data_IF_211578365693
#
_entry.id   IF_211578365693
#
_cell.length_a   1.000
_cell.length_b   1.000
_cell.length_c   1.000
_cell.angle_alpha   90.00
_cell.angle_beta   90.00
_cell.angle_gamma   90.00
#
_symmetry.space_group_name_H-M   'P 1'
#
loop_
_entity.id
_entity.type
_entity.pdbx_description
1 polymer ?
#
# COMPACT_ATOMS: atom_id res chain seq x y z
N UNK A 1 6.73 14.16 -19.43
CA UNK A 1 5.04 13.25 -18.66
C UNK A 1 5.77 13.12 -17.16
N UNK A 2 5.19 12.89 -16.14
CA UNK A 2 4.91 12.38 -15.03
C UNK A 2 5.40 11.42 -14.75
N UNK A 3 6.33 10.58 -14.10
CA UNK A 3 6.37 9.22 -13.51
C UNK A 3 5.27 8.89 -12.66
N UNK A 4 4.42 7.76 -13.17
CA UNK A 4 3.59 7.50 -11.93
C UNK A 4 3.14 6.17 -11.19
N UNK A 5 4.04 6.54 -10.66
CA UNK A 5 4.30 5.45 -9.25
C UNK A 5 3.07 6.14 -7.65
N UNK A 6 2.57 6.98 -7.32
CA UNK A 6 2.12 7.54 -6.14
C UNK A 6 0.87 7.16 -6.17
N UNK A 7 0.73 5.86 -4.70
CA UNK A 7 -0.57 5.51 -4.50
C UNK A 7 -1.36 6.33 -3.18
N UNK A 8 -2.91 6.79 -3.81
CA UNK A 8 -3.05 7.58 -2.73
C UNK A 8 -3.98 6.49 -1.88
N UNK A 9 -3.48 6.12 -0.28
CA UNK A 9 -4.26 5.51 0.70
C UNK A 9 -5.07 6.40 1.24
N UNK A 10 -6.13 5.87 0.76
CA UNK A 10 -7.86 6.79 1.02
C UNK A 10 -8.50 5.54 2.15
N UNK A 11 -8.25 5.87 3.45
CA UNK A 11 -8.83 5.59 4.61
C UNK A 11 -10.62 5.45 4.55
N UNK A 12 -10.91 4.33 5.05
CA UNK A 12 -12.87 4.25 4.84
C UNK A 12 -13.30 5.75 5.59
N UNK A 13 -12.70 6.03 7.05
CA UNK A 13 -13.44 7.43 7.65
C UNK A 13 -13.15 8.59 6.96
N UNK A 14 -12.10 8.78 5.32
CA UNK A 14 -12.24 9.27 4.42
C UNK A 14 -13.80 9.74 3.53
N UNK A 15 -14.40 8.35 3.03
CA UNK A 15 -15.43 7.55 2.63
C UNK A 15 -16.88 8.41 3.63
N UNK A 16 -16.87 7.74 4.81
CA UNK A 16 -17.72 8.51 5.63
C UNK A 16 -18.09 10.07 5.62
N UNK A 17 -16.80 10.89 6.06
CA UNK A 17 -16.63 12.10 6.83
C UNK A 17 -16.31 13.10 5.91
N UNK A 18 -15.64 12.94 4.59
CA UNK A 18 -14.82 13.43 3.64
C UNK A 18 -14.80 13.07 2.58
N UNK A 19 -15.90 12.75 1.51
CA UNK A 19 -15.99 11.82 0.09
C UNK A 19 -15.64 13.11 -0.84
N UNK A 20 -15.89 14.63 -0.29
CA UNK A 20 -15.63 15.31 -1.14
C UNK A 20 -14.22 15.85 -1.68
N UNK A 21 -13.22 15.14 -0.46
CA UNK A 21 -11.80 15.97 -0.42
C UNK A 21 -11.40 14.90 -1.39
N UNK A 22 -11.81 13.86 -2.04
CA UNK A 22 -11.39 13.20 -3.93
C UNK A 22 -11.48 14.04 -4.53
N UNK A 23 -12.59 14.90 -4.72
CA UNK A 23 -13.03 15.84 -5.72
C UNK A 23 -11.69 17.13 -6.30
N UNK A 24 -10.86 17.36 -5.13
CA UNK A 24 -9.98 17.85 -5.50
C UNK A 24 -8.31 17.31 -5.29
N UNK A 25 -8.45 16.01 -5.38
CA UNK A 25 -7.16 14.98 -5.65
C UNK A 25 -6.43 15.31 -6.97
N UNK A 26 -5.41 15.45 -7.03
CA UNK A 26 -4.65 15.86 -8.57
C UNK A 26 -4.38 14.48 -9.04
N UNK A 27 -5.24 13.48 -9.87
CA UNK A 27 -5.01 12.95 -10.75
C UNK A 27 -4.11 13.10 -12.33
N UNK A 28 -3.89 14.02 -12.47
CA UNK A 28 -2.97 14.50 -13.83
C UNK A 28 -1.82 14.93 -13.43
N UNK A 29 -1.37 14.84 -12.10
CA UNK A 29 0.14 14.48 -11.67
C UNK A 29 0.49 13.22 -10.99
N UNK A 30 1.69 13.04 -10.21
CA UNK A 30 2.46 11.72 -9.94
C UNK A 30 1.39 10.67 -9.37
N UNK A 31 0.22 10.48 -9.02
CA UNK A 31 -0.83 9.66 -8.31
C UNK A 31 -1.24 8.78 -9.33
N UNK A 32 -0.60 7.16 -9.65
CA UNK A 32 -0.98 5.99 -10.28
C UNK A 32 -2.13 5.58 -10.28
N UNK A 33 -2.58 5.50 -8.80
CA UNK A 33 -3.74 4.30 -8.26
C UNK A 33 -4.11 5.08 -6.72
N UNK A 34 -5.20 3.96 -6.30
CA UNK A 34 -5.96 4.75 -4.94
C UNK A 34 -6.17 2.93 -4.41
N UNK A 35 -5.64 3.06 -3.00
CA UNK A 35 -6.11 1.93 -2.13
C UNK A 35 -6.92 1.97 -0.85
N UNK A 36 -7.84 1.80 -0.60
CA UNK A 36 -8.08 1.98 0.79
C UNK A 36 -8.85 0.26 2.29
N UNK A 37 -7.65 -0.41 1.95
CA UNK A 37 -7.48 -1.40 2.86
C UNK A 37 -8.62 -2.51 2.75
N UNK A 38 -9.82 -1.88 1.87
CA UNK A 38 -10.85 -2.89 1.47
C UNK A 38 -11.42 -3.36 0.10
N UNK A 39 -12.22 -4.27 0.21
CA UNK A 39 -12.37 -4.86 -1.28
C UNK A 39 -13.22 -4.22 -1.70
N UNK A 40 -13.65 -3.16 -1.91
CA UNK A 40 -14.58 -2.38 -2.24
C UNK A 40 -14.13 -1.00 -2.70
N UNK A 41 -14.46 -0.08 -4.28
CA UNK A 41 -14.33 1.06 -4.56
C UNK A 41 -14.60 2.14 -3.70
N UNK A 42 -13.96 2.82 -3.58
CA UNK A 42 -14.74 4.12 -3.12
C UNK A 42 -15.47 5.09 -4.00
N UNK A 43 -16.57 4.77 -3.87
CA UNK A 43 -17.81 5.72 -4.77
C UNK A 43 -17.34 7.39 -5.14
N UNK A 44 -16.49 7.77 -4.73
CA UNK A 44 -16.10 9.25 -4.93
C UNK A 44 -14.86 9.01 -5.31
N UNK A 45 -14.12 7.87 -5.61
CA UNK A 45 -13.09 8.17 -6.59
C UNK A 45 -13.59 8.14 -8.32
N UNK A 46 -15.08 7.82 -8.45
CA UNK A 46 -15.56 7.88 -9.90
C UNK A 46 -14.75 7.37 -11.10
N UNK A 47 -13.95 6.83 -10.99
CA UNK A 47 -13.02 5.89 -12.28
C UNK A 47 -11.85 6.68 -12.16
N UNK A 48 -11.40 7.75 -11.37
CA UNK A 48 -10.26 8.78 -12.38
C UNK A 48 -8.88 8.12 -11.93
N UNK A 49 -8.75 7.15 -10.73
CA UNK A 49 -7.31 6.14 -11.31
C UNK A 49 -8.25 5.09 -11.08
N UNK A 50 -7.05 3.84 -11.14
CA UNK A 50 -6.85 2.55 -10.80
C UNK A 50 -7.53 2.34 -9.45
N UNK A 51 -7.95 1.60 -9.31
CA UNK A 51 -8.07 1.48 -7.78
C UNK A 51 -7.65 -0.12 -7.24
N UNK A 52 -6.99 -0.68 -5.91
CA UNK A 52 -6.36 -1.88 -5.67
C UNK A 52 -7.31 -2.29 -4.37
N UNK A 53 -8.32 -3.18 -5.29
CA UNK A 53 -8.66 -4.00 -3.52
C UNK A 53 -8.31 -4.80 -2.94
N UNK A 54 -8.40 -5.30 -1.55
CA UNK A 54 -7.38 -5.70 -0.64
C UNK A 54 -8.41 -6.64 -0.09
N UNK A 55 -7.73 -8.07 -0.29
CA UNK A 55 -8.33 -8.72 0.61
C UNK A 55 -7.26 -8.59 2.21
N UNK A 56 -8.19 -7.91 3.48
CA UNK A 56 -7.38 -7.59 4.39
C UNK A 56 -6.98 -8.30 5.33
N UNK A 57 -7.93 -9.04 5.58
CA UNK A 57 -7.71 -10.60 6.43
C UNK A 57 -8.51 -11.70 5.86
N UNK A 58 -8.48 -12.97 6.73
CA UNK A 58 -9.16 -14.10 6.34
C UNK A 58 -10.87 -13.75 6.14
N UNK A 59 -11.41 -13.02 6.76
CA UNK A 59 -12.64 -12.55 6.89
C UNK A 59 -13.29 -12.18 5.29
N UNK A 60 -12.16 -11.58 4.49
CA UNK A 60 -13.01 -10.78 3.44
C UNK A 60 -12.37 -11.92 2.47
N UNK A 61 -12.08 -13.49 2.30
CA UNK A 61 -11.87 -14.30 1.76
C UNK A 61 -13.35 -15.17 1.83
N UNK A 62 -14.34 -14.60 2.28
CA UNK A 62 -15.69 -14.63 2.71
C UNK A 62 -16.95 -14.19 2.08
N UNK A 63 -18.37 -14.45 1.94
CA UNK A 63 -19.72 -13.60 1.99
C UNK A 63 -19.29 -12.33 0.92
N UNK A 64 -20.02 -11.40 1.07
CA UNK A 64 -20.22 -10.43 0.06
C UNK A 64 -18.63 -9.36 0.31
N UNK A 65 -17.29 -9.35 0.86
CA UNK A 65 -16.53 -9.23 0.89
C UNK A 65 -16.01 -9.43 -0.77
N UNK A 66 -15.79 -11.36 -0.36
CA UNK A 66 -14.69 -11.99 -1.24
C UNK A 66 -15.91 -11.95 -2.87
N UNK A 67 -16.97 -11.62 -2.84
CA UNK A 67 -17.56 -11.49 -4.01
C UNK A 67 -17.38 -10.37 -4.87
N UNK A 68 -17.14 -8.96 -4.14
CA UNK A 68 -16.69 -7.71 -4.69
C UNK A 68 -15.26 -7.94 -5.13
N UNK A 69 -14.63 -8.90 -4.49
CA UNK A 69 -12.93 -8.65 -4.71
C UNK A 69 -13.35 -9.69 -6.47
N UNK A 70 -13.84 -10.95 -6.36
CA UNK A 70 -14.09 -11.61 -7.55
C UNK A 70 -14.98 -10.97 -8.57
N UNK A 71 -15.92 -10.15 -8.33
CA UNK A 71 -16.55 -9.61 -9.41
C UNK A 71 -15.99 -7.83 -10.05
N UNK A 72 -14.88 -7.47 -8.88
CA UNK A 72 -14.56 -5.97 -9.42
C UNK A 72 -13.69 -6.30 -10.65
N UNK A 73 -12.96 -5.65 -11.82
CA UNK A 73 -12.79 -5.34 -12.93
C UNK A 73 -11.04 -4.84 -12.41
N UNK A 74 -10.74 -4.36 -11.39
CA UNK A 74 -9.59 -4.10 -11.16
C UNK A 74 -8.68 -5.08 -11.35
N UNK A 75 -7.42 -4.83 -12.06
CA UNK A 75 -6.28 -6.09 -12.78
C UNK A 75 -5.62 -6.21 -11.29
N UNK A 76 -5.44 -5.24 -10.26
CA UNK A 76 -4.34 -5.87 -8.76
C UNK A 76 -5.19 -6.06 -7.75
N UNK A 77 -4.48 -6.98 -7.48
CA UNK A 77 -5.72 -7.36 -5.99
C UNK A 77 -4.32 -7.32 -5.00
N UNK A 78 -4.59 -6.52 -3.92
CA UNK A 78 -3.34 -7.02 -2.67
C UNK A 78 -3.90 -8.34 -1.71
N UNK A 79 -3.35 -8.63 -1.31
CA UNK A 79 -3.38 -9.79 -0.47
C UNK A 79 -3.96 -9.51 1.25
N UNK A 80 -3.25 -10.13 2.10
CA UNK A 80 -3.31 -10.08 3.61
C UNK A 80 -2.23 -8.38 4.42
N UNK A 81 -2.90 -8.23 5.30
CA UNK A 81 -2.52 -6.68 5.71
C UNK A 81 -2.23 -6.75 7.01
N UNK A 82 -0.71 -7.07 6.92
CA UNK A 82 0.26 -7.14 8.21
C UNK A 82 0.19 -8.62 9.42
N UNK A 83 -0.35 -9.63 8.23
CA UNK A 83 -0.99 -10.93 9.03
C UNK A 83 -0.32 -11.61 9.99
N UNK A 84 0.89 -11.23 10.42
CA UNK A 84 2.22 -11.63 11.74
C UNK A 84 1.33 -10.91 12.59
N UNK A 85 0.88 -9.88 12.81
CA UNK A 85 0.33 -9.09 14.06
C UNK A 85 -1.10 -9.21 14.12
N UNK A 86 -1.84 -10.31 13.20
CA UNK A 86 -3.17 -10.71 13.05
C UNK A 86 -3.50 -12.05 13.14
N UNK A 87 -2.43 -12.86 13.78
CA UNK A 87 -2.71 -14.30 13.97
C UNK A 87 -2.81 -15.12 13.24
N UNK A 88 -2.30 -14.62 11.79
CA UNK A 88 -2.68 -15.32 10.66
C UNK A 88 -0.64 -16.15 10.79
N UNK A 89 -0.80 -17.37 10.95
CA UNK A 89 0.31 -17.74 10.17
C UNK A 89 0.69 -18.26 8.75
N UNK A 90 2.17 -18.39 8.49
CA UNK A 90 2.69 -17.98 6.99
C UNK A 90 1.63 -19.75 6.31
N UNK A 91 1.86 -20.54 7.20
CA UNK A 91 1.10 -21.62 6.21
C UNK A 91 -0.63 -21.42 6.13
N UNK A 92 -1.00 -20.55 6.94
CA UNK A 92 -2.23 -21.30 7.14
C UNK A 92 -2.65 -19.86 5.67
N UNK A 93 -1.80 -18.98 5.56
CA UNK A 93 -1.99 -17.85 4.56
C UNK A 93 -1.58 -18.41 3.02
N UNK A 94 -0.25 -19.48 3.09
CA UNK A 94 -0.12 -20.17 1.85
C UNK A 94 -1.45 -21.08 1.23
N UNK A 95 -1.96 -21.49 2.60
CA UNK A 95 -3.19 -22.80 1.95
C UNK A 95 -4.36 -21.66 1.68
N UNK A 96 -4.43 -20.68 1.98
CA UNK A 96 -5.68 -19.97 1.29
C UNK A 96 -5.24 -19.07 -0.26
N UNK A 97 -3.82 -18.59 0.21
CA UNK A 97 -3.17 -18.28 -1.52
C UNK A 97 -3.61 -19.97 -2.58
N UNK A 98 -2.90 -20.38 -1.88
CA UNK A 98 -3.23 -21.78 -2.92
C UNK A 98 -4.48 -22.10 -3.27
N UNK A 99 -5.43 -22.41 -2.52
CA UNK A 99 -6.72 -23.19 -2.45
C UNK A 99 -7.67 -22.70 -3.14
N UNK A 100 -7.64 -21.01 -2.92
CA UNK A 100 -9.02 -19.99 -3.02
C UNK A 100 -8.38 -18.83 -3.88
N UNK A 101 -7.12 -18.04 -3.17
CA UNK A 101 -6.60 -16.40 -4.05
C UNK A 101 -6.22 -17.10 -5.55
N UNK A 102 -5.19 -17.62 -5.52
CA UNK A 102 -4.35 -18.01 -6.84
C UNK A 102 -5.67 -18.65 -7.63
N UNK A 103 -6.25 -20.17 -7.76
CA UNK A 103 -7.28 -19.92 -8.53
C UNK A 103 -8.30 -18.83 -8.68
N UNK A 104 -9.07 -18.78 -8.26
CA UNK A 104 -10.32 -17.81 -8.70
C UNK A 104 -10.04 -16.35 -8.99
N UNK A 105 -8.55 -15.79 -8.84
CA UNK A 105 -7.98 -14.23 -9.03
C UNK A 105 -7.36 -14.86 -10.21
N UNK A 106 -6.40 -15.22 -9.92
CA UNK A 106 -4.87 -15.63 -11.23
C UNK A 106 -5.95 -16.01 -12.35
N UNK A 107 -6.27 -17.88 -12.09
CA UNK A 107 -6.07 -18.39 -13.26
C UNK A 107 -7.46 -17.97 -13.91
N UNK A 108 -8.81 -18.08 -13.39
CA UNK A 108 -9.81 -17.78 -14.08
C UNK A 108 -10.03 -16.24 -14.38
N UNK A 109 -9.66 -15.11 -13.76
CA UNK A 109 -9.82 -13.49 -13.98
C UNK A 109 -8.36 -12.94 -13.97
N UNK A 110 -7.23 -13.60 -14.37
CA UNK A 110 -5.79 -12.82 -15.09
C UNK A 110 -5.54 -11.94 -14.10
N UNK A 111 -6.40 -11.53 -12.98
CA UNK A 111 -5.34 -10.59 -12.02
C UNK A 111 -4.45 -11.24 -11.59
N UNK A 112 -3.74 -9.56 -11.22
CA UNK A 112 -2.12 -9.74 -10.92
C UNK A 112 -2.32 -9.44 -8.99
N UNK A 113 -1.61 -10.01 -8.58
CA UNK A 113 -1.44 -10.18 -7.02
C UNK A 113 -0.24 -10.25 -6.23
N UNK A 114 -0.26 -8.89 -5.29
CA UNK A 114 0.63 -8.33 -4.18
C UNK A 114 0.44 -9.42 -2.89
N UNK A 115 1.67 -9.78 -2.64
CA UNK A 115 2.26 -10.55 -1.46
C UNK A 115 1.16 -10.15 0.07
N UNK A 116 1.16 -10.69 0.48
CA UNK A 116 1.04 -10.17 2.24
C UNK A 116 1.88 -9.12 2.40
N UNK A 117 1.68 -7.95 2.87
CA UNK A 117 2.66 -7.41 3.27
C UNK A 117 2.59 -6.55 4.91
N UNK A 118 4.28 -7.14 5.12
CA UNK A 118 4.48 -7.25 6.79
C UNK A 118 4.91 -6.04 6.90
N UNK A 119 5.23 -5.81 8.32
CA UNK A 119 6.20 -4.87 8.50
C UNK A 119 7.26 -5.06 8.83
N UNK A 120 8.20 -4.13 8.38
CA UNK A 120 9.89 -3.85 8.10
C UNK A 120 10.46 -4.28 9.29
N UNK A 121 10.09 -5.00 10.76
CA UNK A 121 10.24 -5.99 11.52
C UNK A 121 10.56 -7.01 11.64
N UNK A 122 11.75 -7.56 12.11
CA UNK A 122 12.11 -9.22 12.04
C UNK A 122 11.07 -10.14 12.11
N UNK A 123 9.78 -9.83 12.67
CA UNK A 123 8.82 -10.79 12.97
C UNK A 123 7.92 -10.96 11.34
N UNK A 124 7.98 -9.35 10.41
CA UNK A 124 7.02 -9.25 9.39
C UNK A 124 8.59 -9.71 8.44
N UNK A 125 9.34 -9.79 8.77
CA UNK A 125 10.47 -10.13 7.73
C UNK A 125 10.67 -11.76 7.29
N UNK A 126 10.98 -12.47 9.19
CA UNK A 126 10.51 -13.98 9.06
C UNK A 126 9.23 -14.42 7.91
N UNK A 127 8.03 -13.79 8.83
CA UNK A 127 6.82 -14.15 8.38
C UNK A 127 6.57 -14.30 6.79
N UNK A 128 7.16 -13.47 6.07
CA UNK A 128 6.95 -13.08 4.34
C UNK A 128 8.18 -13.89 3.92
N UNK A 129 9.03 -14.29 4.48
CA UNK A 129 10.13 -15.19 3.66
C UNK A 129 9.39 -16.93 4.31
N UNK A 130 8.78 -17.17 5.22
CA UNK A 130 8.18 -18.16 5.46
C UNK A 130 7.02 -18.48 4.61
N UNK A 131 6.13 -17.51 4.58
CA UNK A 131 5.15 -17.88 3.60
C UNK A 131 5.76 -17.74 2.14
N UNK A 132 6.46 -16.96 1.29
CA UNK A 132 7.12 -16.88 0.35
C UNK A 132 7.65 -18.74 -0.13
N UNK A 133 8.44 -19.02 1.00
CA UNK A 133 8.75 -20.62 0.75
C UNK A 133 8.02 -21.56 0.69
N UNK A 134 6.86 -21.16 1.45
CA UNK A 134 5.65 -21.94 0.97
C UNK A 134 4.84 -22.06 0.23
N UNK A 135 4.98 -21.04 -0.71
CA UNK A 135 4.26 -20.90 -2.59
C UNK A 135 5.60 -20.75 -3.34
N UNK A 136 6.27 -21.63 -3.37
CA UNK A 136 7.67 -21.12 -4.94
C UNK A 136 6.73 -21.29 -6.37
N UNK A 137 6.14 -22.29 -5.93
CA UNK A 137 5.50 -22.90 -7.31
C UNK A 137 3.87 -22.57 -7.73
N UNK A 138 3.57 -20.54 -7.08
CA UNK A 138 2.57 -19.67 -6.77
C UNK A 138 2.88 -18.42 -6.55
N UNK A 139 3.89 -17.91 -6.90
CA UNK A 139 4.43 -16.77 -6.47
C UNK A 139 3.95 -15.23 -6.63
N UNK A 140 3.69 -14.47 -6.09
CA UNK A 140 3.20 -13.37 -6.25
C UNK A 140 3.30 -12.69 -7.40
N UNK A 141 2.81 -11.69 -7.77
CA UNK A 141 3.25 -10.75 -9.50
C UNK A 141 3.90 -9.54 -8.51
N UNK A 142 3.77 -9.56 -7.39
CA UNK A 142 4.68 -7.94 -6.70
C UNK A 142 5.04 -8.69 -5.55
N UNK A 143 5.93 -8.32 -4.87
CA UNK A 143 6.38 -8.04 -3.62
C UNK A 143 5.83 -6.86 -2.72
N UNK A 144 4.98 -6.70 -1.81
CA UNK A 144 4.02 -6.28 -0.84
C UNK A 144 4.74 -5.66 0.66
N UNK A 145 5.49 -4.22 0.52
CA UNK A 145 6.22 -4.17 1.84
C UNK A 145 5.66 -2.61 2.78
N UNK A 146 5.38 -3.15 3.92
CA UNK A 146 5.65 -1.50 4.66
C UNK A 146 6.90 -1.17 5.30
N UNK A 147 7.23 0.08 5.42
CA UNK A 147 8.09 0.85 6.40
C UNK A 147 7.49 1.98 7.13
N UNK A 148 8.36 2.18 8.48
CA UNK A 148 7.56 2.92 9.22
C UNK A 148 8.91 3.34 10.10
N UNK A 149 9.51 4.46 10.18
CA UNK A 149 10.66 4.94 10.41
C UNK A 149 11.25 6.32 10.32
N UNK A 150 12.40 6.67 10.85
CA UNK A 150 13.27 8.11 10.49
C UNK A 150 14.20 8.39 9.66
N UNK A 151 15.22 7.15 9.35
CA UNK A 151 16.08 7.58 8.33
C UNK A 151 15.39 6.75 6.69
N UNK A 152 15.44 7.82 5.88
CA UNK A 152 15.71 7.54 4.27
C UNK A 152 16.57 6.47 3.64
N UNK A 153 17.80 6.65 4.43
CA UNK A 153 19.02 5.75 3.94
C UNK A 153 18.48 4.21 4.26
N UNK A 154 17.90 4.25 5.86
CA UNK A 154 17.56 2.57 6.15
C UNK A 154 16.20 2.00 5.71
N UNK A 155 15.57 2.99 4.99
CA UNK A 155 14.01 2.50 4.13
C UNK A 155 14.83 2.41 2.48
N UNK A 156 15.46 2.76 1.85
CA UNK A 156 16.13 1.85 0.90
C UNK A 156 16.57 0.83 0.75
N UNK A 157 17.46 0.97 1.73
CA UNK A 157 18.73 0.09 2.15
C UNK A 157 17.32 -1.46 2.92
N UNK A 158 16.43 -1.16 3.85
CA UNK A 158 15.62 -2.54 3.49
C UNK A 158 14.52 -3.11 2.31
N UNK A 159 13.69 -1.91 1.43
CA UNK A 159 13.26 -2.54 0.08
C UNK A 159 14.59 -2.82 -0.95
N UNK A 160 15.41 -2.58 -0.93
CA UNK A 160 16.74 -2.73 -2.09
C UNK A 160 17.04 -4.18 -1.23
N UNK A 161 17.36 -4.70 0.16
CA UNK A 161 17.17 -6.28 0.72
C UNK A 161 16.16 -6.85 0.29
N UNK A 162 15.27 -6.18 0.44
CA UNK A 162 13.80 -7.18 0.09
C UNK A 162 13.88 -7.19 -1.60
N UNK A 163 14.35 -7.04 -2.51
CA UNK A 163 14.54 -7.07 -4.07
C UNK A 163 15.34 -8.13 -4.28
N UNK A 164 16.80 -7.89 -3.77
CA UNK A 164 17.91 -9.10 -3.49
C UNK A 164 17.13 -10.25 -3.17
N UNK A 165 16.51 -10.37 -1.64
CA UNK A 165 16.33 -11.69 -1.00
C UNK A 165 15.30 -12.19 -2.19
N UNK A 166 14.39 -11.73 -2.60
CA UNK A 166 13.17 -12.28 -3.81
C UNK A 166 13.28 -11.89 -5.28
N UNK A 167 14.99 -12.09 -6.00
CA UNK A 167 14.66 -11.45 -6.72
C UNK A 167 13.93 -12.07 -8.27
N UNK A 168 13.66 -11.15 -8.88
CA UNK A 168 12.80 -11.43 -10.21
C UNK A 168 11.24 -10.77 -10.05
N UNK A 169 11.06 -10.19 -8.65
CA UNK A 169 9.76 -9.97 -8.04
C UNK A 169 10.47 -8.23 -8.13
N UNK A 170 8.70 -7.08 -8.72
CA UNK A 170 8.76 -5.95 -8.28
C UNK A 170 8.10 -5.92 -6.81
N UNK A 171 8.34 -4.50 -6.52
CA UNK A 171 8.44 -4.09 -5.35
C UNK A 171 6.87 -3.01 -5.59
N UNK A 172 5.53 -3.23 -4.53
CA UNK A 172 4.47 -2.17 -3.96
C UNK A 172 4.96 -2.01 -2.36
N UNK A 173 5.50 -0.90 -2.35
CA UNK A 173 5.27 -0.41 -1.01
C UNK A 173 4.28 0.09 -0.62
N UNK A 174 3.10 -0.39 -0.04
CA UNK A 174 1.40 -0.55 0.19
C UNK A 174 1.50 0.86 1.44
N UNK A 175 2.49 0.56 2.09
CA UNK A 175 2.77 1.81 3.07
C UNK A 175 4.14 2.15 3.33
N UNK A 176 3.98 3.64 3.40
CA UNK A 176 5.44 3.81 4.06
C UNK A 176 5.08 5.36 4.53
N UNK A 177 5.59 5.73 6.04
CA UNK A 177 5.69 6.95 6.53
C UNK A 177 6.95 7.35 7.54
N UNK A 178 7.41 8.97 7.60
CA UNK A 178 8.37 8.95 8.74
C UNK A 178 7.52 8.99 9.56
N UNK A 179 8.28 8.76 11.09
CA UNK A 179 7.48 8.55 12.33
C UNK A 179 7.97 9.79 13.12
N UNK A 180 8.66 10.47 12.47
CA UNK A 180 9.55 11.88 13.24
C UNK A 180 8.61 12.92 14.06
N UNK A 181 8.89 13.41 14.77
CA UNK A 181 7.56 14.44 15.62
C UNK A 181 8.13 15.90 14.67
N UNK A 182 9.10 16.04 13.80
CA UNK A 182 9.70 16.54 13.50
C UNK A 182 8.91 17.19 11.77
N UNK A 183 8.63 17.98 11.85
CA UNK A 183 7.59 18.40 10.44
C UNK A 183 9.24 18.77 9.23
N UNK A 184 9.83 19.28 9.56
CA UNK A 184 11.75 19.16 8.23
C UNK A 184 12.19 17.63 8.22
N UNK A 185 12.16 17.17 9.11
CA UNK A 185 12.58 15.76 9.13
C UNK A 185 11.57 14.68 8.07
N UNK A 186 10.48 14.76 8.48
CA UNK A 186 9.40 14.18 7.57
C UNK A 186 9.24 14.42 6.55
N UNK A 187 9.21 16.13 6.04
CA UNK A 187 9.44 16.43 4.72
C UNK A 187 10.39 15.97 3.95
N UNK A 188 11.77 16.05 4.37
CA UNK A 188 13.22 15.30 4.00
C UNK A 188 12.79 14.20 3.63
N UNK A 189 12.34 13.46 4.53
CA UNK A 189 11.96 12.13 4.36
C UNK A 189 11.18 11.74 3.36
N UNK A 190 9.80 12.41 3.57
CA UNK A 190 8.70 12.10 2.44
C UNK A 190 9.73 12.04 0.58
N UNK A 191 10.39 13.79 0.73
CA UNK A 191 10.81 13.95 -0.16
C UNK A 191 11.53 13.00 -0.63
N UNK A 192 12.75 12.77 -0.14
CA UNK A 192 14.30 11.97 -0.63
C UNK A 192 13.28 10.49 -1.34
N UNK A 193 12.22 9.92 -0.39
CA UNK A 193 11.54 8.58 -1.00
C UNK A 193 10.84 8.88 -1.81
N UNK A 194 10.15 9.53 -2.02
CA UNK A 194 9.43 9.83 -3.37
C UNK A 194 10.35 9.72 -4.55
N UNK A 195 11.38 10.65 -4.51
CA UNK A 195 12.21 11.38 -5.43
C UNK A 195 13.17 9.66 -6.19
N UNK A 196 13.64 8.80 -5.03
CA UNK A 196 14.44 7.74 -4.86
C UNK A 196 13.48 6.72 -5.17
N UNK A 197 12.09 6.41 -5.32
CA UNK A 197 11.27 5.25 -5.61
C UNK A 197 10.46 5.65 -7.21
N UNK A 198 10.26 6.83 -7.67
CA UNK A 198 10.36 7.58 -8.49
C UNK A 198 10.62 6.89 -9.62
N UNK A 199 12.55 6.76 -9.43
CA UNK A 199 14.13 6.28 -9.73
C UNK A 199 13.99 5.10 -9.98
N UNK A 200 13.40 4.27 -9.60
CA UNK A 200 13.76 3.03 -9.40
C UNK A 200 13.13 2.25 -10.04
N UNK A 201 13.54 1.00 -10.46
CA UNK A 201 12.72 0.29 -11.86
C UNK A 201 12.10 -0.92 -11.20
N UNK A 202 12.73 -1.32 -10.24
CA UNK A 202 11.77 -2.42 -9.42
C UNK A 202 10.91 -1.98 -8.20
N UNK A 203 10.98 -0.71 -8.21
CA UNK A 203 9.49 -0.45 -7.25
C UNK A 203 8.33 0.61 -8.55
N UNK A 204 7.39 0.00 -8.43
CA UNK A 204 6.00 0.05 -9.06
C UNK A 204 5.45 0.96 -9.02
N UNK A 205 5.00 0.78 -7.79
CA UNK A 205 3.99 1.69 -6.71
C UNK A 205 4.54 2.07 -5.57
N UNK A 206 3.99 3.08 -5.28
CA UNK A 206 3.97 3.35 -3.20
C UNK A 206 3.28 4.25 -2.79
N UNK A 207 2.91 3.94 -1.54
CA UNK A 207 1.68 4.86 -0.89
C UNK A 207 1.99 5.65 0.21
N UNK A 208 2.27 6.60 0.85
CA UNK A 208 2.18 7.19 1.91
C UNK A 208 1.19 7.49 2.55
N UNK A 209 1.05 6.62 4.09
CA UNK A 209 0.20 6.87 5.03
C UNK A 209 0.01 8.23 5.45
N UNK A 210 -1.27 8.34 5.75
CA UNK A 210 -1.74 9.58 6.83
C UNK A 210 -2.62 10.52 6.23
N UNK A 211 -2.94 10.13 5.31
CA UNK A 211 -4.67 10.83 4.65
C UNK A 211 -5.57 10.35 5.27
N UNK A 212 -5.92 10.53 6.16
CA UNK A 212 -7.14 10.63 7.18
C UNK A 212 -7.31 12.05 8.26
N UNK A 213 -8.58 12.05 8.89
CA UNK A 213 -8.52 12.98 10.20
C UNK A 213 -8.09 12.75 11.20
N UNK A 214 -8.27 11.24 11.86
CA UNK A 214 -8.22 10.56 12.75
C UNK A 214 -6.57 9.93 12.75
N UNK A 215 -6.02 9.53 13.36
CA UNK A 215 -4.58 8.66 12.77
C UNK A 215 -5.20 7.69 14.02
N UNK A 216 -4.80 6.33 13.32
CA UNK A 216 -5.14 5.34 14.42
C UNK A 216 -4.53 5.20 15.34
N UNK A 217 -3.16 5.14 15.89
CA UNK A 217 -1.96 5.21 16.89
C UNK A 217 -1.39 6.38 16.97
N UNK A 218 -0.98 6.25 18.10
CA UNK A 218 0.20 7.11 18.67
C UNK A 218 1.58 6.76 17.96
N UNK A 219 1.86 5.49 17.12
CA UNK A 219 2.86 5.46 16.49
C UNK A 219 3.02 6.16 15.53
N UNK A 220 2.41 6.38 14.72
CA UNK A 220 2.49 7.25 13.63
C UNK A 220 2.42 8.53 13.77
N UNK A 221 3.06 9.37 12.86
CA UNK A 221 3.64 11.00 13.28
C UNK A 221 1.96 11.95 13.59
N UNK A 222 1.81 12.64 14.14
CA UNK A 222 0.88 13.91 13.42
C UNK A 222 1.61 14.73 12.99
N UNK A 223 2.71 14.83 12.53
CA UNK A 223 3.33 15.98 12.07
C UNK A 223 3.83 15.02 10.47
N UNK A 224 3.14 13.42 10.12
CA UNK A 224 2.94 12.91 9.01
C UNK A 224 2.07 13.55 8.28
N UNK A 225 1.29 13.94 8.84
CA UNK A 225 -0.31 13.73 8.52
C UNK A 225 -0.58 14.13 7.08
N UNK A 226 -1.07 13.58 6.05
CA UNK A 226 -1.51 13.96 4.77
C UNK A 226 -2.65 14.91 4.64
N UNK A 227 -3.82 14.44 6.15
CA UNK A 227 -4.92 15.81 5.99
C UNK A 227 -5.02 15.85 7.68
N UNK A 228 -4.98 17.28 7.43
CA UNK A 228 -5.43 17.84 8.95
C UNK A 228 -6.53 17.36 9.63
N UNK A 229 -6.78 17.86 11.19
CA UNK A 229 -8.03 17.49 11.95
C UNK A 229 -9.23 17.81 11.00
N UNK A 230 -9.36 18.94 10.67
CA UNK A 230 -11.05 19.07 10.19
C UNK A 230 -11.16 18.84 8.46
N UNK A 231 -10.10 17.75 8.02
CA UNK A 231 -10.38 16.91 6.61
C UNK A 231 -9.36 17.99 5.57
N UNK A 232 -8.67 19.17 5.90
CA UNK A 232 -8.33 19.35 4.39
C UNK A 232 -7.37 18.71 4.69
N UNK A 233 -6.82 18.75 2.91
CA UNK A 233 -4.93 18.56 2.80
C UNK A 233 -3.65 19.36 3.34
N UNK A 234 -2.73 18.56 3.97
CA UNK A 234 -1.47 19.30 4.06
C UNK A 234 -1.04 19.69 3.00
N UNK A 235 0.07 20.46 3.78
CA UNK A 235 1.04 21.02 2.49
C UNK A 235 2.27 19.69 1.51
N UNK A 236 2.33 18.84 2.86
CA UNK A 236 2.72 17.38 2.66
C UNK A 236 1.91 16.68 1.77
N UNK A 237 0.64 16.58 1.62
CA UNK A 237 0.04 15.85 0.39
C UNK A 237 -0.28 16.79 -0.48
N UNK A 238 -0.15 18.04 -0.36
CA UNK A 238 -0.34 18.55 -1.73
C UNK A 238 0.90 18.86 -2.74
N UNK A 239 1.98 18.30 -2.01
CA UNK A 239 3.30 17.71 -2.91
C UNK A 239 3.74 16.91 -3.28
N UNK A 240 3.20 16.24 -2.03
CA UNK A 240 2.78 14.44 -2.71
C UNK A 240 2.15 14.19 -4.05
N UNK A 241 1.45 14.77 -3.88
CA UNK A 241 0.13 14.32 -5.14
C UNK A 241 0.71 15.07 -6.50
N UNK A 242 1.65 16.53 -6.12
CA UNK A 242 1.47 17.24 -7.22
C UNK A 242 3.11 17.54 -7.76
N UNK A 243 4.20 17.35 -6.78
CA UNK A 243 5.45 17.53 -7.33
C UNK A 243 6.03 16.26 -7.93
N UNK A 244 7.03 16.73 -8.78
CA UNK A 244 7.50 15.58 -9.10
C UNK A 244 8.72 16.31 -10.03
N UNK A 245 10.12 16.36 -9.73
CA UNK A 245 10.51 15.74 -8.36
C UNK A 245 9.62 16.64 -7.33
N UNK A 246 9.51 15.90 -5.99
CA UNK A 246 9.40 15.99 -4.61
C UNK A 246 10.23 16.99 -4.42
N UNK A 247 9.68 18.75 -4.09
CA UNK A 247 10.42 19.70 -3.48
C UNK A 247 10.40 19.72 -1.74
#
# INVERSE_FOLDING_TARGET
>A
MAIKKRCLLWDYTNTQDRPQQMDIVKFDGPISSVSNWNSWVPPELKGRAPFRPMIHLERELNGNEWQLILQSDQPIVHFFNEPERNGISPQKAADYWRNQVVPALRNERKKQLVSPSCASDPAGQQWISDFMSLIQDALPDYLGLHWYGTSSDECKQYISNMHDKFPGLKIIVSEIASISRDYEQVHAFTRDMCNWMDGVDFVVEYGFFGCMKNMPDDFVSPAARLMDQWGNFTDLMWKYMSDQPMI
#
